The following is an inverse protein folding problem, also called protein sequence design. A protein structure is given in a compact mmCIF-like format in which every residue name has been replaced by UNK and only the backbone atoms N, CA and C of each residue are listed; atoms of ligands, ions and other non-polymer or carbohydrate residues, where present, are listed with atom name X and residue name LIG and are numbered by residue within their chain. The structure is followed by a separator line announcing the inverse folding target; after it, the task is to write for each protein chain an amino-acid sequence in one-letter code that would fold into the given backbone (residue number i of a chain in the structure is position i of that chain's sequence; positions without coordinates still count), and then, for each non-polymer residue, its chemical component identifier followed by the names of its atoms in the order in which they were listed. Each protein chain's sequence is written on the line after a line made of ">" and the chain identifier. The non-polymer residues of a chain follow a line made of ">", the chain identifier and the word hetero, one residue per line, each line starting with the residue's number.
data_IF_879128324750
#
_entry.id   IF_879128324750
#
_cell.length_a   1.000
_cell.length_b   1.000
_cell.length_c   1.000
_cell.angle_alpha   90.00
_cell.angle_beta   90.00
_cell.angle_gamma   90.00
#
_symmetry.space_group_name_H-M   'P 1'
#
loop_
_entity.id
_entity.type
_entity.pdbx_description
1 polymer ?
#
# COMPACT_ATOMS: atom_id res chain seq x y z
N UNK A 1 8.64 -2.42 -2.12
CA UNK A 1 9.72 -1.83 -1.95
C UNK A 1 10.36 -1.19 -3.39
N UNK A 2 10.69 0.28 -3.28
CA UNK A 2 11.46 0.62 -4.26
C UNK A 2 12.06 1.17 -3.72
N UNK A 3 12.86 1.96 -4.37
CA UNK A 3 14.77 2.95 -4.12
C UNK A 3 15.74 2.71 -4.93
N UNK A 4 16.28 3.95 -5.38
CA UNK A 4 17.25 4.49 -5.86
C UNK A 4 18.63 4.02 -4.96
N UNK A 5 19.41 3.38 -5.05
CA UNK A 5 21.35 3.55 -4.85
C UNK A 5 21.65 4.23 -5.30
N UNK A 6 22.68 5.10 -5.14
CA UNK A 6 23.53 5.88 -5.82
C UNK A 6 24.62 5.29 -5.24
N UNK A 7 25.39 4.58 -6.38
CA UNK A 7 26.52 3.77 -6.47
C UNK A 7 27.37 4.53 -7.13
N UNK A 8 27.79 5.71 -7.79
CA UNK A 8 28.57 6.45 -8.37
C UNK A 8 30.00 6.78 -7.98
N UNK A 9 29.87 6.71 -6.16
CA UNK A 9 30.93 7.12 -5.71
C UNK A 9 31.65 6.08 -4.81
N UNK A 10 31.26 4.73 -4.40
CA UNK A 10 31.77 3.49 -4.22
C UNK A 10 30.27 2.49 -4.54
N UNK A 11 31.19 2.00 -6.01
CA UNK A 11 30.43 1.22 -7.09
C UNK A 11 30.56 -0.21 -6.42
N UNK A 12 29.56 -0.59 -5.97
CA UNK A 12 28.91 -2.39 -5.75
C UNK A 12 29.99 -3.10 -6.51
N UNK A 13 31.06 -4.17 -6.11
CA UNK A 13 31.59 -5.06 -6.32
C UNK A 13 31.27 -6.74 -5.90
N UNK A 14 30.71 -7.45 -6.53
CA UNK A 14 30.26 -8.74 -6.14
C UNK A 14 31.90 -9.53 -7.04
N UNK A 15 32.49 -9.92 -5.45
CA UNK A 15 33.31 -11.03 -6.41
C UNK A 15 32.89 -12.48 -6.71
N UNK A 16 33.99 -13.32 -7.29
CA UNK A 16 33.31 -14.42 -7.49
C UNK A 16 32.90 -15.38 -6.50
N UNK A 17 33.03 -15.09 -5.57
CA UNK A 17 32.32 -16.07 -4.17
C UNK A 17 31.28 -15.91 -3.74
N UNK A 18 30.61 -14.55 -4.40
CA UNK A 18 29.41 -13.60 -4.02
C UNK A 18 29.73 -12.56 -2.67
N UNK A 19 28.37 -11.39 -2.05
CA UNK A 19 28.46 -10.86 -1.02
C UNK A 19 27.46 -10.53 -1.32
N UNK A 20 27.36 -10.78 0.51
CA UNK A 20 26.10 -10.44 1.44
C UNK A 20 25.96 -8.54 1.22
N UNK A 21 24.34 -8.23 0.72
CA UNK A 21 24.34 -6.86 0.31
C UNK A 21 22.89 -6.60 1.30
N UNK A 22 22.56 -5.91 2.23
CA UNK A 22 21.44 -5.39 2.51
C UNK A 22 21.33 -3.85 2.46
N UNK A 23 19.99 -4.06 1.96
CA UNK A 23 19.40 -2.71 1.62
C UNK A 23 19.01 -2.37 2.36
N UNK A 24 18.50 -0.74 2.86
CA UNK A 24 17.91 -0.05 3.35
C UNK A 24 17.06 0.88 2.75
N UNK A 25 15.72 0.23 2.84
CA UNK A 25 14.93 1.59 2.23
C UNK A 25 14.29 2.23 2.85
N UNK A 26 14.17 3.82 2.90
CA UNK A 26 13.72 5.04 4.12
C UNK A 26 11.92 4.75 4.08
N UNK A 27 11.86 5.45 4.99
CA UNK A 27 10.07 5.23 5.12
C UNK A 27 9.24 5.54 3.91
N UNK A 28 9.51 6.76 3.05
CA UNK A 28 8.65 6.59 1.61
C UNK A 28 9.28 5.56 0.54
N UNK A 29 9.97 4.74 0.86
CA UNK A 29 10.28 3.71 0.00
C UNK A 29 9.96 1.89 -0.18
N UNK A 30 9.22 2.31 1.20
CA UNK A 30 8.33 0.50 1.61
C UNK A 30 6.73 0.89 1.67
N UNK A 31 6.21 -0.24 1.34
CA UNK A 31 4.41 -0.25 0.77
C UNK A 31 3.63 -1.03 1.98
N UNK A 32 4.34 -1.79 2.70
CA UNK A 32 3.68 -3.08 3.96
C UNK A 32 4.93 -2.99 5.02
N UNK A 33 4.12 -3.36 5.87
CA UNK A 33 4.42 -3.59 7.05
C UNK A 33 5.37 -5.02 7.14
N UNK A 34 6.53 -5.23 8.01
CA UNK A 34 6.84 -6.30 8.28
C UNK A 34 6.82 -7.29 8.47
N UNK A 35 4.93 -7.34 9.12
CA UNK A 35 4.09 -8.31 9.54
C UNK A 35 3.58 -8.35 8.57
N UNK A 36 3.08 -7.89 7.40
CA UNK A 36 2.31 -7.98 6.09
C UNK A 36 2.82 -8.92 4.94
N UNK A 37 4.56 -8.97 5.45
CA UNK A 37 5.29 -9.70 4.31
C UNK A 37 5.98 -11.16 4.46
N UNK A 38 4.96 -11.99 3.86
CA UNK A 38 5.47 -13.24 3.62
C UNK A 38 6.77 -13.56 2.83
N UNK A 39 7.28 -13.93 3.55
CA UNK A 39 9.03 -13.94 3.19
C UNK A 39 9.16 -15.37 2.27
N UNK A 40 8.38 -16.28 2.32
CA UNK A 40 7.94 -17.26 1.31
C UNK A 40 7.93 -17.20 -0.10
N UNK A 41 6.86 -16.12 -0.05
CA UNK A 41 6.36 -15.54 -1.29
C UNK A 41 7.31 -14.33 -2.23
N UNK A 42 8.49 -13.57 -1.14
CA UNK A 42 8.82 -12.64 -1.91
C UNK A 42 9.53 -12.75 -2.81
N UNK A 43 9.15 -12.39 -4.32
CA UNK A 43 10.49 -12.35 -5.20
C UNK A 43 11.10 -10.86 -5.64
N UNK A 44 12.50 -11.10 -5.51
CA UNK A 44 13.54 -9.49 -5.58
C UNK A 44 13.54 -9.76 -7.30
N UNK A 45 13.18 -8.76 -7.71
CA UNK A 45 13.60 -8.51 -9.45
C UNK A 45 14.48 -7.48 -9.20
N UNK A 46 15.87 -7.46 -8.90
CA UNK A 46 16.95 -6.51 -8.98
C UNK A 46 17.11 -5.98 -10.70
N UNK A 47 16.65 -4.88 -10.99
CA UNK A 47 16.97 -4.24 -12.32
C UNK A 47 18.52 -3.21 -11.70
N UNK A 48 19.38 -2.94 -12.78
CA UNK A 48 21.04 -2.75 -12.59
C UNK A 48 21.31 -1.15 -13.86
N UNK A 49 21.26 -0.54 -13.66
CA UNK A 49 21.94 0.35 -14.74
C UNK A 49 23.53 0.98 -14.05
N UNK A 50 24.06 0.21 -15.24
CA UNK A 50 25.77 0.01 -15.07
C UNK A 50 26.14 1.69 -15.52
N UNK A 51 25.66 2.60 -16.06
CA UNK A 51 25.90 3.59 -16.00
C UNK A 51 27.01 3.95 -17.44
N UNK A 52 27.71 4.70 -17.92
CA UNK A 52 28.48 4.83 -19.19
C UNK A 52 30.21 4.48 -18.54
N UNK A 53 29.93 4.09 -17.58
CA UNK A 53 32.02 3.58 -16.85
C UNK A 53 32.06 2.08 -17.37
N UNK A 54 32.95 1.99 -18.44
CA UNK A 54 33.30 0.57 -19.20
C UNK A 54 34.00 0.09 -17.90
N UNK A 55 35.25 0.55 -17.08
CA UNK A 55 36.04 0.02 -16.33
C UNK A 55 36.38 0.67 -14.77
N UNK A 56 35.68 -0.27 -14.36
CA UNK A 56 36.07 -0.25 -12.51
C UNK A 56 37.11 -0.78 -12.31
N UNK A 57 38.22 0.23 -12.06
CA UNK A 57 39.72 -0.28 -11.12
C UNK A 57 39.22 -0.66 -10.16
N UNK A 58 39.31 -1.91 -9.93
CA UNK A 58 38.92 -3.06 -8.82
C UNK A 58 39.62 -2.28 -7.78
N UNK A 59 39.32 -1.70 -6.74
CA UNK A 59 39.99 -1.84 -5.19
C UNK A 59 38.91 -2.77 -4.49
N UNK A 60 39.87 -3.52 -4.24
CA UNK A 60 40.01 -4.61 -2.79
C UNK A 60 38.56 -5.31 -3.09
N UNK A 61 38.37 -6.11 -3.49
CA UNK A 61 37.21 -7.63 -3.51
C UNK A 61 37.35 -7.92 -2.36
N UNK A 62 36.47 -7.35 -0.80
CA UNK A 62 36.18 -8.31 0.41
C UNK A 62 34.96 -8.25 0.09
N UNK A 63 34.72 -9.90 0.32
CA UNK A 63 33.67 -10.78 1.04
C UNK A 63 32.65 -10.52 1.93
N UNK A 64 32.83 -8.86 2.40
CA UNK A 64 32.23 -8.60 3.69
C UNK A 64 31.08 -7.97 2.90
N UNK A 65 30.30 -8.33 4.12
CA UNK A 65 28.79 -7.78 3.65
C UNK A 65 28.83 -6.61 3.49
N UNK A 66 27.60 -5.79 2.81
CA UNK A 66 27.91 -4.39 2.55
C UNK A 66 26.33 -4.11 3.00
N UNK A 67 26.37 -2.46 3.79
CA UNK A 67 24.51 -2.50 3.89
C UNK A 67 24.62 -0.73 3.31
N UNK A 68 23.81 -0.83 2.44
CA UNK A 68 23.65 1.02 1.47
C UNK A 68 21.95 0.98 1.78
N UNK A 69 22.04 2.32 2.24
CA UNK A 69 20.52 3.18 2.35
C UNK A 69 20.25 3.41 0.78
N UNK A 70 18.94 3.85 0.93
CA UNK A 70 18.28 4.56 -0.28
C UNK A 70 18.39 6.00 -0.23
N UNK A 71 18.75 6.55 -1.24
CA UNK A 71 18.71 7.94 -1.48
C UNK A 71 17.70 9.24 -1.21
N UNK A 72 17.69 10.27 -0.61
CA UNK A 72 16.21 10.95 -0.53
C UNK A 72 16.10 11.73 -1.66
N UNK A 73 16.92 11.47 -2.59
CA UNK A 73 16.55 12.13 -3.91
C UNK A 73 16.17 11.86 -5.09
N UNK A 74 14.98 11.56 -5.14
CA UNK A 74 14.12 11.14 -6.62
C UNK A 74 14.16 11.78 -7.27
N UNK A 75 14.59 11.35 -8.79
CA UNK A 75 14.33 11.98 -9.84
C UNK A 75 12.98 11.79 -10.31
N UNK A 76 12.66 12.62 -11.21
CA UNK A 76 10.96 12.30 -11.79
C UNK A 76 10.82 10.88 -12.36
N UNK A 77 11.97 10.13 -12.80
CA UNK A 77 11.45 8.68 -13.33
C UNK A 77 11.67 7.54 -11.87
N UNK A 78 12.18 7.99 -10.85
CA UNK A 78 12.04 7.28 -9.67
C UNK A 78 10.25 7.55 -9.05
N UNK A 79 9.95 9.02 -8.97
CA UNK A 79 8.46 9.14 -8.44
C UNK A 79 7.58 8.38 -9.71
N UNK A 80 7.79 8.07 -10.49
CA UNK A 80 6.83 7.21 -11.50
C UNK A 80 6.99 5.70 -11.44
N UNK A 81 8.44 5.68 -10.98
CA UNK A 81 8.46 4.25 -10.40
C UNK A 81 7.96 3.94 -8.97
N UNK A 82 8.25 4.43 -8.11
CA UNK A 82 7.61 4.72 -6.68
C UNK A 82 6.24 4.77 -7.03
N UNK A 83 5.50 5.67 -7.60
CA UNK A 83 3.71 5.84 -7.82
C UNK A 83 3.50 4.34 -8.48
N UNK A 84 3.81 3.68 -9.63
CA UNK A 84 3.79 2.47 -9.99
C UNK A 84 3.70 1.33 -8.99
N UNK A 85 4.64 1.39 -8.37
CA UNK A 85 4.80 0.18 -7.11
C UNK A 85 3.62 0.39 -5.88
N UNK A 86 3.69 1.22 -6.17
CA UNK A 86 2.52 1.99 -5.14
C UNK A 86 0.92 1.66 -5.35
N UNK A 87 0.34 1.63 -6.68
CA UNK A 87 -0.57 0.89 -7.68
C UNK A 87 -0.26 -0.62 -7.16
N UNK A 88 0.71 -1.11 -7.64
CA UNK A 88 0.92 -2.43 -7.68
C UNK A 88 0.30 -2.97 -6.22
N UNK A 89 1.39 -2.30 -4.94
CA UNK A 89 1.05 -3.04 -3.78
C UNK A 89 -0.48 -2.65 -3.25
N UNK A 90 -1.02 -1.71 -3.74
CA UNK A 90 -3.06 -1.59 -3.46
C UNK A 90 -3.30 -2.58 -4.43
N UNK A 91 -3.45 -3.25 -5.75
CA UNK A 91 -4.01 -3.79 -6.06
C UNK A 91 -3.75 -5.22 -5.55
N UNK A 92 -2.61 -5.96 -5.25
CA UNK A 92 -1.98 -7.08 -4.63
C UNK A 92 -2.35 -7.01 -2.86
N UNK A 93 -2.79 -5.54 -2.37
CA UNK A 93 -3.54 -6.02 -0.95
C UNK A 93 -5.01 -6.02 -0.68
N UNK A 94 -5.37 -5.66 -2.12
CA UNK A 94 -7.10 -5.47 -2.64
C UNK A 94 -7.28 -6.82 -2.68
N UNK A 95 -6.14 -8.02 -3.79
CA UNK A 95 -6.44 -8.82 -3.68
C UNK A 95 -6.17 -10.02 -2.63
N UNK A 96 -5.42 -9.64 -1.81
CA UNK A 96 -5.29 -10.35 -0.28
C UNK A 96 -6.13 -10.27 0.62
N UNK A 97 -6.74 -9.27 0.41
CA UNK A 97 -7.83 -8.93 1.66
C UNK A 97 -9.14 -9.39 1.20
N UNK A 98 -8.88 -10.03 -0.39
CA UNK A 98 -10.80 -10.00 -0.61
C UNK A 98 -11.05 -11.13 -0.26
N UNK A 99 -10.01 -12.32 0.38
CA UNK A 99 -10.65 -13.06 1.44
C UNK A 99 -11.25 -13.37 2.23
N UNK A 100 -10.62 -12.49 3.30
CA UNK A 100 -11.35 -11.69 4.71
C UNK A 100 -12.90 -11.19 4.09
N UNK A 101 -12.92 -10.33 3.44
CA UNK A 101 -14.17 -9.63 3.09
C UNK A 101 -15.08 -10.83 2.30
N UNK A 102 -14.60 -11.95 1.68
CA UNK A 102 -15.80 -12.25 1.28
C UNK A 102 -16.10 -13.79 2.26
N UNK A 103 -15.23 -14.33 3.30
CA UNK A 103 -15.20 -14.99 4.25
C UNK A 103 -16.44 -14.41 5.86
N UNK A 104 -16.12 -13.20 5.95
CA UNK A 104 -16.41 -12.45 7.08
C UNK A 104 -17.26 -11.44 7.16
N UNK A 105 -17.41 -10.69 5.72
CA UNK A 105 -17.85 -8.94 5.77
C UNK A 105 -19.39 -9.30 5.04
N UNK A 106 -19.44 -10.38 3.81
CA UNK A 106 -20.56 -10.10 3.43
C UNK A 106 -21.89 -10.46 4.58
N UNK A 107 -23.18 -9.52 3.84
CA UNK A 107 -24.23 -9.72 4.26
C UNK A 107 -24.06 -8.49 5.85
N UNK A 108 -22.52 -8.28 6.31
CA UNK A 108 -22.50 -7.71 7.52
C UNK A 108 -22.42 -5.93 7.18
N UNK A 109 -22.83 -4.84 8.14
CA UNK A 109 -22.12 -3.81 8.30
C UNK A 109 -20.60 -3.51 8.32
N UNK A 110 -20.18 -2.88 7.95
CA UNK A 110 -18.04 -2.13 8.58
C UNK A 110 -18.74 -0.55 8.61
N UNK A 111 -17.82 0.35 9.27
CA UNK A 111 -17.24 1.59 8.85
C UNK A 111 -16.44 1.35 7.93
N UNK A 112 -16.47 2.62 6.88
CA UNK A 112 -15.79 2.84 5.68
C UNK A 112 -15.60 3.67 6.32
N UNK A 113 -13.82 4.17 6.20
CA UNK A 113 -12.48 5.10 6.69
C UNK A 113 -12.63 6.17 6.01
N UNK A 114 -12.29 5.60 4.45
CA UNK A 114 -11.56 6.10 3.30
C UNK A 114 -12.33 5.76 2.24
N UNK A 115 -12.46 6.76 0.94
CA UNK A 115 -12.84 6.44 -0.15
C UNK A 115 -11.49 7.49 -1.17
N UNK A 116 -10.98 7.06 -1.76
CA UNK A 116 -9.87 7.84 -2.80
C UNK A 116 -9.47 7.01 -4.23
N UNK A 117 -9.46 7.74 -4.93
CA UNK A 117 -9.09 7.54 -6.28
C UNK A 117 -7.94 8.45 -6.57
N UNK A 118 -6.71 7.94 -7.60
CA UNK A 118 -5.57 8.98 -8.29
C UNK A 118 -6.26 10.11 -8.86
N UNK A 119 -5.64 10.86 -8.67
CA UNK A 119 -5.88 12.62 -9.47
C UNK A 119 -7.35 12.83 -8.31
N UNK A 120 -7.75 12.34 -7.04
CA UNK A 120 -8.77 13.33 -6.70
C UNK A 120 -8.31 14.41 -5.82
N UNK A 121 -8.74 15.32 -6.16
CA UNK A 121 -8.45 16.57 -4.91
C UNK A 121 -8.88 16.42 -4.14
N UNK A 122 -8.71 16.27 -2.84
CA UNK A 122 -9.85 16.50 -1.61
C UNK A 122 -8.46 16.47 -0.44
N UNK A 123 -8.95 16.92 0.73
CA UNK A 123 -8.25 17.07 2.15
C UNK A 123 -6.85 17.38 1.69
N UNK A 124 -7.14 18.84 0.77
CA UNK A 124 -6.10 19.98 0.57
C UNK A 124 -4.96 19.24 0.06
N UNK A 125 -5.27 18.16 -0.81
CA UNK A 125 -4.15 17.81 -1.90
C UNK A 125 -4.42 17.14 -2.97
N UNK A 126 -3.69 16.61 -3.96
CA UNK A 126 -3.98 15.63 -5.02
C UNK A 126 -3.71 14.34 -4.65
N UNK A 127 -4.20 13.25 -4.44
CA UNK A 127 -4.29 12.24 -4.10
C UNK A 127 -3.79 11.32 -5.28
N UNK A 128 -2.86 10.52 -4.57
CA UNK A 128 -2.17 9.55 -5.88
C UNK A 128 -1.97 7.87 -5.01
N UNK A 129 -1.45 6.85 -6.08
CA UNK A 129 -1.27 5.45 -5.37
C UNK A 129 -0.43 5.98 -4.24
N UNK A 130 0.49 6.47 -4.16
CA UNK A 130 1.40 6.56 -2.88
C UNK A 130 0.73 6.67 -1.70
N UNK A 131 0.14 8.37 -1.47
CA UNK A 131 -0.25 8.86 -1.08
C UNK A 131 -1.81 7.95 0.24
N UNK A 132 -2.65 7.34 -1.46
CA UNK A 132 -3.36 6.30 -0.89
C UNK A 132 -2.87 5.21 0.16
N UNK A 133 -1.76 4.17 -0.75
CA UNK A 133 -0.97 3.65 0.22
C UNK A 133 -0.71 4.04 1.46
N UNK A 134 -0.28 5.02 1.52
CA UNK A 134 0.63 5.35 3.02
C UNK A 134 -0.85 5.53 4.06
N UNK A 135 -1.67 6.46 3.63
CA UNK A 135 -3.02 6.33 4.16
C UNK A 135 -3.75 4.86 4.93
N UNK A 136 -3.84 4.25 3.65
CA UNK A 136 -3.92 2.74 4.41
C UNK A 136 -3.36 1.86 5.24
N UNK A 137 -2.12 2.26 5.08
CA UNK A 137 -1.21 1.35 6.10
C UNK A 137 -1.04 2.04 7.24
N UNK A 138 -1.38 3.42 7.74
CA UNK A 138 -1.61 4.58 8.74
C UNK A 138 -2.97 3.72 9.18
N UNK A 139 -4.14 3.78 8.34
CA UNK A 139 -5.39 3.26 9.13
C UNK A 139 -5.18 2.22 9.64
N UNK A 140 -4.49 0.99 9.21
CA UNK A 140 -4.70 -0.83 9.57
C UNK A 140 -3.26 -0.58 10.75
N UNK A 141 -2.65 0.40 10.59
CA UNK A 141 -2.07 -0.01 12.36
C UNK A 141 -2.49 0.68 13.60
N UNK A 142 -3.35 1.52 13.52
CA UNK A 142 -4.32 1.92 14.08
C UNK A 142 -6.05 0.82 14.54
N UNK A 143 -6.27 0.25 13.11
CA UNK A 143 -7.56 -0.94 13.24
C UNK A 143 -6.87 -1.60 12.57
N UNK A 144 -6.12 -3.24 13.19
CA UNK A 144 -5.36 -4.00 13.13
C UNK A 144 -6.02 -4.88 11.71
N UNK A 145 -7.45 -5.30 11.86
CA UNK A 145 -8.34 -5.88 11.16
C UNK A 145 -9.06 -4.93 9.86
N UNK A 146 -8.62 -3.79 9.43
CA UNK A 146 -9.23 -2.77 8.31
C UNK A 146 -8.57 -3.34 7.20
N UNK A 147 -9.10 -3.37 6.30
CA UNK A 147 -9.16 -4.25 5.02
C UNK A 147 -9.34 -3.23 3.41
N UNK A 148 -8.43 -3.36 2.95
CA UNK A 148 -8.88 -2.59 1.19
C UNK A 148 -9.52 -3.11 0.42
N UNK A 149 -10.43 -2.29 -0.29
CA UNK A 149 -10.65 -3.11 -1.41
C UNK A 149 -10.61 -2.16 -2.88
N UNK A 150 -10.87 -2.45 -4.02
CA UNK A 150 -11.35 -1.46 -5.48
C UNK A 150 -12.53 -1.91 -5.62
N UNK A 151 -13.19 -0.83 -5.51
CA UNK A 151 -14.71 -0.54 -6.53
C UNK A 151 -15.00 -1.41 -7.23
N UNK A 152 -14.40 -1.38 -8.41
CA UNK A 152 -14.57 -1.99 -9.32
C UNK A 152 -14.72 -3.82 -9.65
N UNK A 153 -14.67 -4.05 -7.80
CA UNK A 153 -14.63 -5.71 -8.31
C UNK A 153 -15.68 -5.94 -7.45
N UNK A 154 -16.75 -5.10 -6.61
CA UNK A 154 -18.04 -5.08 -6.39
C UNK A 154 -18.78 -4.11 -6.57
N UNK A 155 -19.83 -4.97 -6.85
CA UNK A 155 -21.41 -4.35 -7.28
C UNK A 155 -21.82 -3.34 -5.80
N UNK A 156 -21.48 -3.30 -5.09
CA UNK A 156 -22.01 -2.74 -3.79
C UNK A 156 -21.96 -1.33 -3.79
N UNK A 157 -21.22 -0.74 -4.68
CA UNK A 157 -20.59 0.40 -4.79
C UNK A 157 -20.79 1.46 -6.17
N UNK A 158 -21.10 2.62 -6.32
CA UNK A 158 -21.77 2.91 -7.72
C UNK A 158 -21.03 3.29 -8.59
N UNK A 159 -19.58 3.71 -8.42
CA UNK A 159 -18.68 4.03 -9.09
C UNK A 159 -17.82 3.44 -8.74
N UNK A 160 -16.83 2.75 -10.05
CA UNK A 160 -15.46 2.12 -10.03
C UNK A 160 -14.02 2.67 -10.01
N UNK A 161 -12.78 2.17 -9.55
CA UNK A 161 -11.98 2.50 -9.68
C UNK A 161 -11.15 3.16 -8.43
N UNK A 162 -12.06 3.25 -7.18
CA UNK A 162 -11.58 3.90 -6.28
C UNK A 162 -11.12 2.63 -5.00
N UNK A 163 -10.30 3.14 -4.52
CA UNK A 163 -9.72 2.67 -3.32
C UNK A 163 -10.13 2.77 -2.00
N UNK A 164 -10.96 2.10 -1.20
CA UNK A 164 -11.80 2.07 0.11
C UNK A 164 -11.40 1.29 1.03
N UNK A 165 -11.09 1.79 2.22
CA UNK A 165 -10.71 1.48 3.72
C UNK A 165 -11.93 1.14 3.86
N UNK A 166 -11.90 -0.24 4.37
CA UNK A 166 -12.88 -0.62 5.74
C UNK A 166 -12.41 -0.52 7.10
N UNK A 167 -12.95 -0.57 8.43
CA UNK A 167 -12.51 -1.05 9.20
C UNK A 167 -11.79 -2.17 10.18
N UNK A 168 -12.76 -3.28 9.31
CA UNK A 168 -12.67 -4.65 10.08
C UNK A 168 -13.69 -4.67 10.63
N UNK A 169 -14.05 -4.13 11.59
CA UNK A 169 -15.08 -3.97 13.00
C UNK A 169 -16.92 -4.37 12.47
N UNK A 170 -17.37 -5.60 12.73
CA UNK A 170 -18.81 -5.91 11.99
C UNK A 170 -19.82 -5.89 12.57
N UNK A 171 -21.06 -5.58 11.68
CA UNK A 171 -21.78 -4.83 12.86
C UNK A 171 -23.37 -5.55 12.13
N UNK A 172 -24.45 -5.40 12.77
CA UNK A 172 -25.53 -6.42 12.24
C UNK A 172 -26.09 -5.32 11.57
N UNK A 173 -26.27 -4.20 11.97
CA UNK A 173 -26.58 -2.86 11.49
C UNK A 173 -25.59 -1.70 10.99
N UNK A 174 -26.58 -1.11 10.63
CA UNK A 174 -25.60 0.34 9.97
C UNK A 174 -25.96 1.35 11.05
N UNK A 175 -26.36 0.96 11.91
CA UNK A 175 -26.94 2.41 13.14
C UNK A 175 -25.57 2.08 14.14
N UNK A 176 -25.51 0.58 14.33
CA UNK A 176 -24.24 -0.04 15.15
C UNK A 176 -22.73 0.64 14.91
N UNK A 177 -22.64 0.30 12.94
CA UNK A 177 -21.37 0.51 12.31
C UNK A 177 -21.12 2.51 12.75
N UNK A 178 -22.10 3.35 12.76
CA UNK A 178 -22.16 4.43 12.86
C UNK A 178 -21.74 4.82 13.70
N UNK A 179 -22.42 4.03 14.80
CA UNK A 179 -21.97 4.30 16.38
C UNK A 179 -20.45 3.89 16.57
N UNK A 180 -20.60 3.32 15.94
CA UNK A 180 -18.33 2.84 16.27
C UNK A 180 -17.89 4.20 15.73
N UNK A 181 -18.28 4.82 14.67
CA UNK A 181 -17.23 6.14 13.96
C UNK A 181 -17.34 7.02 15.19
N UNK A 182 -18.79 7.03 15.48
CA UNK A 182 -18.83 8.38 16.28
C UNK A 182 -17.97 7.94 17.84
N UNK A 183 -17.91 6.61 18.15
CA UNK A 183 -17.02 6.77 19.45
C UNK A 183 -15.58 6.68 18.99
N UNK A 184 -15.47 6.31 18.05
CA UNK A 184 -13.66 6.71 17.48
C UNK A 184 -13.17 8.07 17.37
N UNK A 185 -14.34 9.11 17.42
CA UNK A 185 -14.55 10.54 17.25
C UNK A 185 -14.08 11.04 15.75
N UNK A 186 -14.45 10.17 14.42
CA UNK A 186 -14.26 10.19 13.40
C UNK A 186 -15.98 11.63 12.96
N UNK A 187 -15.15 12.05 12.27
CA UNK A 187 -16.64 13.54 11.45
C UNK A 187 -17.06 12.30 10.33
N UNK A 188 -18.70 12.91 10.37
CA UNK A 188 -18.97 12.32 9.24
C UNK A 188 -18.78 12.09 7.88
N UNK A 189 -17.91 13.26 7.30
CA UNK A 189 -17.32 12.73 5.78
C UNK A 189 -15.93 11.58 5.88
N UNK A 190 -15.64 11.89 7.11
CA UNK A 190 -14.49 10.30 7.19
C UNK A 190 -14.69 8.64 7.83
N UNK A 191 -16.16 8.95 8.29
CA UNK A 191 -16.40 7.41 8.61
C UNK A 191 -18.16 7.33 8.39
N UNK A 192 -18.77 6.30 7.60
CA UNK A 192 -19.80 5.77 7.51
C UNK A 192 -19.92 4.69 7.31
N UNK A 193 -21.23 3.96 7.77
CA UNK A 193 -21.84 2.56 7.77
C UNK A 193 -21.58 1.97 6.31
N UNK A 194 -20.79 1.05 5.71
CA UNK A 194 -21.12 0.32 4.36
C UNK A 194 -21.30 -1.27 4.61
N UNK A 195 -22.43 -1.93 4.09
CA UNK A 195 -22.63 -2.88 3.70
C UNK A 195 -21.80 -3.44 2.67
N UNK A 196 -21.50 -4.88 2.88
CA UNK A 196 -20.94 -5.47 1.85
C UNK A 196 -21.38 -6.91 1.31
N UNK A 197 -21.43 -6.81 0.39
CA UNK A 197 -21.91 -8.41 -0.50
C UNK A 197 -21.27 -8.50 -2.10
N UNK A 198 -21.60 -9.82 -2.41
CA UNK A 198 -20.82 -10.60 -3.73
C UNK A 198 -21.40 -9.94 -4.74
N UNK A 199 -22.99 -9.53 -4.65
CA UNK A 199 -23.57 -9.23 -5.90
C UNK A 199 -24.64 -8.48 -5.49
N UNK A 200 -25.41 -7.47 -6.43
CA UNK A 200 -26.93 -6.75 -6.02
C UNK A 200 -26.28 -5.39 -6.47
N UNK A 201 -27.30 -4.52 -5.65
CA UNK A 201 -26.98 -2.56 -6.26
C UNK A 201 -26.62 -1.93 -5.07
N UNK A 202 -25.52 -1.23 -5.29
CA UNK A 202 -25.26 0.03 -4.32
C UNK A 202 -26.70 0.45 -3.38
N UNK A 203 -28.11 0.53 -3.89
CA UNK A 203 -28.93 0.80 -3.17
C UNK A 203 -29.12 -0.40 -1.28
N UNK A 204 -28.78 0.57 -0.64
CA UNK A 204 -29.52 0.60 0.63
C UNK A 204 -28.29 -0.12 1.59
N UNK A 205 -26.96 -0.05 0.66
CA UNK A 205 -25.33 -0.63 1.23
C UNK A 205 -24.89 0.18 1.91
N UNK A 206 -25.23 1.54 1.83
CA UNK A 206 -24.24 2.56 2.71
C UNK A 206 -25.42 3.13 3.28
N UNK A 207 -24.84 4.09 4.37
CA UNK A 207 -25.50 4.70 5.21
C UNK A 207 -24.72 5.80 5.78
N UNK A 208 -24.54 7.10 5.65
CA UNK A 208 -24.42 8.10 6.41
C UNK A 208 -24.83 8.37 7.82
N UNK A 209 -24.42 9.00 8.56
CA UNK A 209 -24.23 9.92 9.79
C UNK A 209 -24.92 11.02 9.83
#
# INVERSE_FOLDING_TARGET
>A
ASGTFDLSSDPLIIPNGGRAVTLRFGEQHYFRTAKDLDLKTLTVKPSFDRGSQSSVTSKSSTNSPMTMASSSNSNANQQEQDEQAAGDALQWQAKHDRSAVMSKFLGKWTPQLSSKQVDLVADGQTWTNRSILAEFLKTRQANPNAVIVNTSEWSVFDVGGWWVTLSGELYATADEANAWCDSQGYDAEHCLAKRMESSGSPQGTTKSR
#
